data_IF_786857241295
#
_entry.id   IF_786857241295
#
_cell.length_a   1.000
_cell.length_b   1.000
_cell.length_c   1.000
_cell.angle_alpha   90.00
_cell.angle_beta   90.00
_cell.angle_gamma   90.00
#
_symmetry.space_group_name_H-M   'P 1'
#
loop_
_entity.id
_entity.type
_entity.pdbx_description
1 polymer ?
#
# COMPACT_ATOMS: atom_id res chain seq x y z
N UNK A 1 34.95 -6.60 -8.20
CA UNK A 1 33.58 -6.49 -7.23
C UNK A 1 34.07 -5.73 -6.00
N UNK A 2 33.96 -4.29 -6.36
CA UNK A 2 34.02 -3.45 -4.92
C UNK A 2 33.09 -3.92 -4.12
N UNK A 3 33.30 -3.60 -2.86
CA UNK A 3 32.09 -3.38 -1.67
C UNK A 3 32.07 -2.38 -1.04
N UNK A 4 30.81 -2.05 -0.72
CA UNK A 4 30.90 -0.83 -0.21
C UNK A 4 29.69 -0.69 1.18
N UNK A 5 30.48 0.35 2.38
CA UNK A 5 29.40 0.45 3.71
C UNK A 5 28.18 1.19 2.68
N UNK A 6 26.67 -0.19 3.08
CA UNK A 6 25.85 0.47 2.84
C UNK A 6 25.02 1.23 4.26
N UNK A 7 24.50 2.50 4.06
CA UNK A 7 23.68 3.34 5.08
C UNK A 7 21.66 2.74 4.77
N UNK A 8 20.91 1.63 5.59
CA UNK A 8 19.63 2.35 5.56
C UNK A 8 19.62 3.76 5.91
N UNK A 9 18.44 4.93 5.00
CA UNK A 9 18.06 5.58 4.93
C UNK A 9 16.35 5.73 5.61
N UNK A 10 15.77 5.10 4.95
CA UNK A 10 14.10 4.48 5.38
C UNK A 10 13.74 3.72 4.57
N UNK A 11 12.33 3.13 5.05
CA UNK A 11 11.44 1.95 4.71
C UNK A 11 10.46 2.45 3.98
N UNK A 12 9.30 1.80 3.10
CA UNK A 12 8.41 1.99 3.04
C UNK A 12 7.83 0.48 2.75
N UNK A 13 7.32 -0.68 3.96
CA UNK A 13 6.88 -1.45 4.07
C UNK A 13 5.78 -1.84 2.97
N UNK A 14 4.81 -1.04 3.17
CA UNK A 14 3.41 -1.11 2.33
C UNK A 14 3.83 -1.05 0.71
N UNK A 15 4.86 -0.30 -0.35
CA UNK A 15 5.24 -0.10 -0.89
C UNK A 15 6.54 -1.41 -1.61
N UNK A 16 6.89 -2.20 -0.48
CA UNK A 16 8.10 -2.91 -0.30
C UNK A 16 9.59 -2.31 -1.14
N UNK A 17 9.51 -1.27 -0.27
CA UNK A 17 11.15 -0.62 -0.78
C UNK A 17 11.90 -0.05 0.44
N UNK A 18 13.34 0.34 0.11
CA UNK A 18 14.17 1.04 1.04
C UNK A 18 15.06 1.69 0.24
N UNK A 19 15.44 3.03 1.19
CA UNK A 19 16.59 3.54 0.35
C UNK A 19 17.50 3.43 1.41
N UNK A 20 18.71 3.14 0.42
CA UNK A 20 19.84 2.93 1.06
C UNK A 20 20.73 4.03 -0.03
N UNK A 21 21.69 4.40 1.41
CA UNK A 21 22.82 5.07 0.83
C UNK A 21 24.09 4.58 1.03
N UNK A 22 25.13 4.54 -0.18
CA UNK A 22 26.40 4.45 0.03
C UNK A 22 27.52 4.68 -0.21
N UNK A 23 28.42 5.02 -0.12
CA UNK A 23 29.74 5.92 0.58
C UNK A 23 30.55 5.04 -0.26
N UNK A 24 30.46 5.27 -1.83
CA UNK A 24 31.17 5.09 -3.38
C UNK A 24 31.51 5.99 -3.90
N UNK A 25 32.97 6.46 -4.30
CA UNK A 25 33.13 7.41 -4.97
C UNK A 25 32.40 7.63 -6.68
N UNK A 26 31.63 8.95 -6.97
CA UNK A 26 30.81 8.93 -8.01
C UNK A 26 31.71 8.39 -9.27
N UNK A 27 32.64 8.29 -9.68
CA UNK A 27 32.97 7.96 -10.25
C UNK A 27 33.11 6.30 -10.99
N UNK A 28 32.81 5.53 -9.79
CA UNK A 28 32.62 4.10 -9.91
C UNK A 28 31.57 3.82 -10.37
N UNK A 29 30.33 4.22 -10.58
CA UNK A 29 28.88 4.20 -10.82
C UNK A 29 28.50 4.82 -11.59
N UNK A 30 27.68 4.40 -12.39
CA UNK A 30 26.49 5.15 -13.08
C UNK A 30 24.93 4.97 -12.41
N UNK A 31 24.90 6.28 -12.97
CA UNK A 31 23.62 6.74 -12.32
C UNK A 31 22.18 6.85 -13.57
N UNK A 32 21.21 5.31 -12.90
CA UNK A 32 20.31 5.22 -13.98
C UNK A 32 19.18 6.65 -13.32
N UNK A 33 18.58 7.13 -14.32
CA UNK A 33 17.47 8.17 -14.34
C UNK A 33 15.94 7.64 -14.47
N UNK A 34 15.25 7.90 -13.79
CA UNK A 34 13.89 7.38 -13.53
C UNK A 34 12.95 8.11 -14.81
N UNK A 35 12.04 7.45 -15.23
CA UNK A 35 11.33 7.57 -16.56
C UNK A 35 10.04 7.61 -15.56
N UNK A 36 8.88 8.11 -16.71
CA UNK A 36 7.40 8.44 -15.75
C UNK A 36 6.92 7.01 -16.53
N UNK A 37 6.51 6.49 -15.15
CA UNK A 37 5.45 5.05 -15.43
C UNK A 37 3.99 5.43 -15.81
N UNK A 38 3.82 6.65 -15.74
CA UNK A 38 2.76 7.00 -16.15
C UNK A 38 1.97 6.50 -17.86
N UNK A 39 3.37 6.46 -18.83
CA UNK A 39 3.55 6.52 -20.14
C UNK A 39 3.73 5.27 -20.45
N UNK A 40 4.03 4.51 -19.53
CA UNK A 40 4.28 2.76 -20.23
C UNK A 40 2.69 2.34 -20.47
N UNK A 41 3.27 1.52 -21.26
CA UNK A 41 1.78 0.40 -21.94
C UNK A 41 1.88 -0.89 -22.36
N UNK A 42 1.18 -1.94 -22.42
CA UNK A 42 1.33 -3.19 -22.14
C UNK A 42 1.95 -3.58 -24.01
N UNK A 43 2.55 -4.17 -23.47
CA UNK A 43 3.28 -4.94 -25.00
C UNK A 43 4.55 -3.86 -24.56
N UNK A 44 4.69 -2.89 -24.06
CA UNK A 44 6.08 -2.67 -24.15
C UNK A 44 7.50 -3.25 -24.20
N UNK A 45 8.62 -3.54 -23.97
CA UNK A 45 9.90 -4.34 -24.08
C UNK A 45 10.15 -3.59 -23.36
N UNK A 46 11.22 -4.49 -22.12
CA UNK A 46 11.52 -4.13 -20.74
C UNK A 46 12.81 -4.87 -20.61
N UNK A 47 13.41 -4.36 -19.67
CA UNK A 47 14.79 -5.06 -19.37
C UNK A 47 15.11 -5.10 -17.87
N UNK A 48 15.50 -6.32 -17.43
CA UNK A 48 15.30 -6.59 -15.88
C UNK A 48 17.13 -6.75 -15.63
N UNK A 49 17.59 -5.76 -14.65
CA UNK A 49 18.66 -6.36 -14.06
C UNK A 49 18.74 -6.64 -12.97
N UNK A 50 19.96 -7.62 -12.12
CA UNK A 50 19.60 -8.24 -11.37
C UNK A 50 20.96 -9.36 -11.09
N UNK A 51 21.19 -9.98 -9.77
CA UNK A 51 21.85 -10.39 -9.52
C UNK A 51 21.54 -12.09 -8.78
N UNK A 52 20.75 -12.80 -9.72
CA UNK A 52 19.89 -14.35 -9.23
C UNK A 52 21.35 -15.19 -8.63
N UNK A 53 21.04 -15.17 -7.56
CA UNK A 53 21.70 -16.49 -7.11
C UNK A 53 23.18 -16.44 -6.64
N UNK A 54 23.48 -14.77 -6.59
CA UNK A 54 25.18 -14.16 -6.68
C UNK A 54 25.93 -14.11 -7.89
N UNK A 55 25.62 -15.14 -8.86
CA UNK A 55 26.30 -15.28 -10.38
C UNK A 55 26.91 -14.38 -11.15
N UNK A 56 26.66 -13.21 -10.76
CA UNK A 56 26.72 -11.98 -11.18
C UNK A 56 25.83 -11.18 -12.13
N UNK A 57 26.09 -10.20 -12.34
CA UNK A 57 24.94 -9.08 -13.25
C UNK A 57 24.20 -9.75 -14.53
N UNK A 58 22.86 -9.95 -14.59
CA UNK A 58 21.98 -10.65 -15.03
C UNK A 58 21.08 -9.67 -15.88
N UNK A 59 20.82 -9.54 -17.13
CA UNK A 59 19.65 -9.01 -17.92
C UNK A 59 18.70 -10.31 -18.29
N UNK A 60 17.76 -9.81 -17.97
CA UNK A 60 16.65 -10.74 -18.45
C UNK A 60 15.85 -9.47 -19.19
N UNK A 61 15.02 -9.91 -20.44
CA UNK A 61 14.35 -9.34 -21.44
C UNK A 61 12.60 -10.11 -21.15
N UNK A 62 11.88 -8.91 -21.60
CA UNK A 62 10.26 -9.02 -21.64
C UNK A 62 9.48 -8.27 -22.67
N UNK A 63 8.45 -7.98 -21.72
CA UNK A 63 7.19 -6.83 -22.27
C UNK A 63 6.56 -6.83 -20.97
N UNK A 64 5.85 -5.53 -20.80
CA UNK A 64 4.95 -5.12 -20.01
C UNK A 64 3.69 -6.10 -20.19
N UNK A 65 3.19 -7.21 -19.38
CA UNK A 65 2.34 -8.25 -19.62
C UNK A 65 1.09 -7.60 -19.11
N UNK A 66 0.87 -6.60 -18.03
CA UNK A 66 -0.15 -6.01 -17.39
C UNK A 66 0.41 -4.25 -16.50
N UNK A 67 -0.72 -3.89 -16.21
CA UNK A 67 -1.04 -2.69 -15.43
C UNK A 67 -1.72 -2.55 -14.17
N UNK A 68 -1.14 -1.89 -13.34
CA UNK A 68 -2.46 -1.77 -11.78
C UNK A 68 -3.08 -3.25 -11.38
N UNK A 69 -2.27 -3.82 -11.63
CA UNK A 69 -2.61 -5.21 -10.60
C UNK A 69 -1.91 -5.00 -9.13
N UNK A 70 -2.66 -5.61 -8.14
CA UNK A 70 -2.56 -5.68 -6.79
C UNK A 70 -1.81 -7.01 -6.45
N UNK A 71 -0.71 -7.00 -6.10
CA UNK A 71 -0.63 -8.39 -5.64
C UNK A 71 0.19 -8.31 -3.57
N UNK A 72 0.19 -9.69 -3.37
CA UNK A 72 0.28 -9.56 -1.73
C UNK A 72 2.09 -9.57 -1.79
N UNK A 73 2.33 -8.73 -0.86
CA UNK A 73 3.73 -9.36 -0.57
C UNK A 73 4.16 -10.49 0.77
N UNK A 74 4.96 -10.47 0.98
CA UNK A 74 5.31 -11.41 2.23
C UNK A 74 5.13 -11.61 3.14
N UNK A 75 4.87 -9.87 3.71
CA UNK A 75 4.77 -9.97 4.86
C UNK A 75 2.49 -9.98 5.30
N UNK A 76 1.95 -10.00 3.86
CA UNK A 76 0.98 -10.13 3.67
C UNK A 76 0.39 -8.95 3.43
N UNK A 77 0.84 -8.08 3.11
CA UNK A 77 0.49 -6.60 2.67
C UNK A 77 -0.29 -6.38 1.07
N UNK A 78 -1.20 -5.95 0.57
CA UNK A 78 -1.31 -5.59 -0.53
C UNK A 78 0.28 -4.21 -1.31
N UNK A 79 0.14 -4.65 -2.11
CA UNK A 79 0.98 -3.70 -3.30
C UNK A 79 0.26 -3.02 -4.28
N UNK A 80 -0.45 -2.03 -4.41
CA UNK A 80 -1.21 -2.04 -5.34
C UNK A 80 -0.19 -1.17 -6.66
N UNK A 81 -1.16 -1.69 -7.56
CA UNK A 81 -0.65 -0.29 -9.19
C UNK A 81 0.72 -1.03 -9.87
N UNK A 82 0.96 -2.40 -9.30
CA UNK A 82 2.31 -2.86 -9.68
C UNK A 82 2.18 -3.24 -11.43
N UNK A 83 3.71 -2.91 -12.19
CA UNK A 83 3.70 -3.44 -13.49
C UNK A 83 4.09 -5.13 -13.35
N UNK A 84 3.15 -5.31 -14.08
CA UNK A 84 3.31 -7.01 -14.41
C UNK A 84 4.23 -7.26 -15.89
N UNK A 85 5.09 -8.55 -15.74
CA UNK A 85 6.15 -8.36 -17.07
C UNK A 85 6.67 -10.02 -17.00
N UNK A 86 6.71 -10.38 -17.98
CA UNK A 86 7.16 -11.84 -18.61
C UNK A 86 8.71 -11.87 -18.52
N UNK A 87 9.24 -11.05 -18.39
CA UNK A 87 10.90 -10.69 -17.96
C UNK A 87 10.93 -11.27 -17.00
N UNK A 88 12.21 -12.55 -16.79
CA UNK A 88 12.43 -13.64 -15.90
C UNK A 88 12.64 -13.03 -14.68
N UNK A 89 11.90 -12.79 -13.60
CA UNK A 89 12.61 -11.85 -12.42
C UNK A 89 12.55 -13.29 -11.06
N UNK A 90 13.54 -13.57 -10.84
CA UNK A 90 13.74 -15.05 -9.61
C UNK A 90 14.39 -14.30 -8.40
N UNK A 91 14.98 -14.90 -7.59
CA UNK A 91 15.64 -15.00 -6.06
C UNK A 91 16.92 -13.99 -6.93
N UNK A 92 17.15 -12.70 -6.27
CA UNK A 92 18.54 -11.68 -6.39
C UNK A 92 17.87 -10.63 -7.68
N UNK A 93 17.02 -10.72 -8.39
CA UNK A 93 16.55 -9.43 -9.29
C UNK A 93 15.43 -8.27 -8.28
N UNK A 94 15.26 -8.79 -7.38
CA UNK A 94 14.31 -8.19 -6.28
C UNK A 94 15.03 -7.07 -5.72
N UNK A 95 15.06 -5.50 -5.99
CA UNK A 95 15.60 -4.56 -5.49
C UNK A 95 16.29 -3.79 -6.98
N UNK A 96 16.32 -4.74 -7.97
CA UNK A 96 16.86 -4.10 -9.22
C UNK A 96 16.43 -3.74 -10.08
N UNK A 97 16.62 -2.66 -10.89
CA UNK A 97 15.77 -2.15 -11.84
C UNK A 97 14.97 -2.77 -12.89
N UNK A 98 13.54 -2.04 -13.37
CA UNK A 98 12.84 -2.32 -14.84
C UNK A 98 13.08 -1.35 -15.55
N UNK A 99 13.75 -1.83 -16.43
CA UNK A 99 14.06 -0.60 -17.80
C UNK A 99 13.33 -0.94 -18.97
N UNK A 100 13.24 0.55 -19.51
CA UNK A 100 12.60 0.46 -20.83
C UNK A 100 13.84 0.39 -21.75
N UNK A 101 13.45 0.56 -23.20
CA UNK A 101 14.79 0.31 -24.24
C UNK A 101 15.53 1.41 -23.86
N UNK A 102 15.43 2.72 -23.61
CA UNK A 102 15.90 4.10 -23.46
C UNK A 102 16.74 3.73 -22.03
N UNK A 103 16.99 2.54 -21.25
CA UNK A 103 17.74 2.19 -20.17
C UNK A 103 17.52 3.17 -19.56
N UNK A 104 15.99 3.89 -18.89
CA UNK A 104 15.06 4.48 -17.82
C UNK A 104 14.45 3.74 -17.11
N UNK A 105 14.75 3.54 -15.88
CA UNK A 105 13.84 3.12 -15.20
C UNK A 105 12.60 3.05 -14.81
N UNK A 106 11.79 2.33 -15.32
CA UNK A 106 9.99 2.41 -15.09
C UNK A 106 9.93 1.82 -13.87
N UNK A 107 10.52 0.67 -13.36
CA UNK A 107 9.96 0.10 -11.81
C UNK A 107 11.20 -0.43 -11.09
N UNK A 108 11.13 -1.18 -10.22
CA UNK A 108 11.97 -0.94 -8.98
C UNK A 108 11.37 -3.05 -9.19
N UNK A 109 11.92 -4.22 -9.35
CA UNK A 109 11.56 -5.43 -9.27
C UNK A 109 11.28 -6.18 -8.10
N UNK A 110 9.78 -6.63 -7.86
CA UNK A 110 9.87 -7.46 -6.44
C UNK A 110 9.13 -8.55 -6.46
N UNK A 111 9.86 -9.14 -5.09
CA UNK A 111 10.11 -10.70 -5.42
C UNK A 111 8.42 -10.99 -5.43
N UNK A 112 8.20 -12.26 -6.17
CA UNK A 112 7.04 -13.08 -6.42
C UNK A 112 6.84 -13.96 -5.41
N UNK A 113 5.37 -14.08 -5.17
CA UNK A 113 5.08 -14.82 -3.90
C UNK A 113 4.85 -16.83 -4.52
N UNK A 114 5.90 -17.23 -4.79
CA UNK A 114 5.99 -18.66 -5.62
C UNK A 114 7.31 -19.34 -4.94
N UNK A 115 6.96 -21.00 -4.74
CA UNK A 115 8.10 -21.67 -4.63
C UNK A 115 8.23 -22.13 -6.06
N UNK A 116 9.31 -21.55 -6.27
CA UNK A 116 9.94 -22.01 -8.10
C UNK A 116 10.27 -21.45 -8.81
N UNK A 117 10.39 -20.16 -8.60
CA UNK A 117 10.88 -19.36 -9.57
C UNK A 117 10.20 -18.55 -10.30
N UNK A 118 10.66 -17.56 -11.76
CA UNK A 118 9.48 -16.83 -12.32
C UNK A 118 8.88 -18.04 -13.58
N UNK A 119 7.83 -18.42 -13.55
CA UNK A 119 6.94 -18.83 -14.52
C UNK A 119 6.61 -17.87 -15.38
N UNK A 120 6.78 -17.04 -15.93
CA UNK A 120 6.94 -15.93 -17.01
C UNK A 120 5.85 -14.91 -16.39
N UNK A 121 6.21 -14.45 -14.69
CA UNK A 121 4.92 -13.99 -14.24
C UNK A 121 5.95 -13.14 -13.36
N UNK A 122 6.18 -11.82 -13.62
CA UNK A 122 7.24 -10.80 -12.73
C UNK A 122 6.83 -9.81 -12.31
N UNK A 123 6.76 -8.97 -11.08
CA UNK A 123 6.00 -7.49 -10.82
C UNK A 123 7.43 -7.01 -10.16
N UNK A 124 6.82 -5.01 -10.29
CA UNK A 124 7.87 -4.26 -10.44
C UNK A 124 7.22 -3.13 -9.57
N UNK A 125 7.72 -2.16 -8.74
CA UNK A 125 6.90 -1.55 -8.21
C UNK A 125 7.09 -0.31 -9.18
N UNK A 126 6.16 0.75 -9.72
CA UNK A 126 6.13 1.83 -10.81
C UNK A 126 7.14 2.65 -10.42
N UNK A 127 8.00 3.27 -11.34
CA UNK A 127 8.90 4.52 -10.69
C UNK A 127 8.36 5.46 -10.08
N UNK A 128 6.71 5.83 -10.33
CA UNK A 128 6.69 7.40 -9.74
C UNK A 128 6.41 7.22 -8.73
N UNK A 129 5.73 5.50 -8.11
CA UNK A 129 5.44 5.54 -7.05
C UNK A 129 7.17 5.61 -5.93
N UNK A 130 7.69 5.39 -6.14
CA UNK A 130 9.25 5.60 -5.97
C UNK A 130 9.92 6.91 -6.10
N UNK A 131 9.52 8.02 -6.57
CA UNK A 131 9.84 9.15 -6.74
C UNK A 131 8.80 10.03 -6.10
N UNK A 132 7.62 9.34 -5.65
CA UNK A 132 6.96 10.30 -4.64
C UNK A 132 7.26 9.81 -3.01
N UNK A 133 7.76 9.32 -2.89
CA UNK A 133 8.35 8.51 -1.58
C UNK A 133 9.36 8.79 -1.27
N UNK A 134 10.33 8.80 -2.00
CA UNK A 134 12.03 8.90 -1.58
C UNK A 134 12.28 10.07 -1.17
N UNK A 135 11.53 11.52 -1.46
CA UNK A 135 11.85 12.82 -0.51
C UNK A 135 11.15 12.35 1.00
N UNK A 136 10.14 11.51 1.35
CA UNK A 136 9.68 11.31 2.87
C UNK A 136 10.69 10.16 3.36
N UNK A 137 10.98 9.41 2.55
CA UNK A 137 12.14 8.53 2.59
C UNK A 137 13.66 9.18 3.37
N UNK A 138 13.83 10.81 2.88
CA UNK A 138 15.19 11.15 2.69
C UNK A 138 15.11 11.98 4.14
N UNK A 139 14.03 12.42 4.39
CA UNK A 139 13.59 13.63 5.27
C UNK A 139 13.48 12.93 6.59
N UNK A 140 12.40 12.37 6.65
CA UNK A 140 12.10 11.27 7.50
C UNK A 140 12.55 10.15 8.48
N UNK A 141 12.89 9.55 7.09
CA UNK A 141 12.95 7.94 7.33
C UNK A 141 11.80 7.26 6.98
N UNK A 142 10.65 7.53 6.70
CA UNK A 142 9.24 7.15 6.67
C UNK A 142 8.55 7.46 5.79
N UNK A 143 7.58 7.33 5.23
CA UNK A 143 6.64 7.47 3.98
C UNK A 143 5.39 8.34 5.20
N UNK A 144 5.10 9.02 5.34
CA UNK A 144 3.84 10.14 6.25
C UNK A 144 2.69 9.59 5.31
N UNK A 145 1.82 9.31 5.47
CA UNK A 145 0.80 8.85 5.33
C UNK A 145 -0.50 10.13 6.37
N UNK A 146 -1.37 9.77 5.42
CA UNK A 146 -2.65 10.47 6.25
C UNK A 146 -2.78 9.33 7.18
N UNK A 147 -3.71 10.23 8.61
CA UNK A 147 -4.33 8.78 8.91
C UNK A 147 -4.95 9.55 10.13
N UNK A 148 -6.61 9.19 10.08
CA UNK A 148 -7.83 9.64 10.46
C UNK A 148 -7.59 9.47 11.93
N UNK A 149 -7.23 8.56 12.68
CA UNK A 149 -7.11 7.67 13.95
C UNK A 149 -8.02 7.11 14.54
N UNK A 150 -8.72 6.29 13.70
CA UNK A 150 -9.68 5.67 14.07
C UNK A 150 -9.36 4.30 13.87
N UNK A 151 -10.44 3.20 14.64
CA UNK A 151 -9.87 1.61 14.34
C UNK A 151 -11.34 1.52 13.98
N UNK A 152 -11.76 1.26 12.53
CA UNK A 152 -12.96 0.95 11.72
C UNK A 152 -13.25 -0.67 11.74
N UNK A 153 -14.05 -0.91 11.95
CA UNK A 153 -14.97 -2.62 11.60
C UNK A 153 -15.63 -2.33 10.55
N UNK A 154 -15.91 -2.56 9.37
CA UNK A 154 -16.81 -2.98 7.97
C UNK A 154 -18.13 -3.51 8.32
N UNK A 155 -18.98 -3.11 8.45
CA UNK A 155 -20.09 -3.31 8.98
C UNK A 155 -21.32 -4.13 8.14
N UNK A 156 -20.58 -4.99 7.14
CA UNK A 156 -20.74 -5.87 6.11
C UNK A 156 -20.61 -7.09 7.56
N UNK A 157 -20.06 -7.10 8.54
CA UNK A 157 -19.34 -8.20 8.97
C UNK A 157 -20.49 -8.60 10.33
N UNK A 158 -20.69 -7.05 10.75
CA UNK A 158 -21.88 -7.00 11.46
C UNK A 158 -23.57 -7.48 11.03
N UNK A 159 -23.64 -6.87 9.98
CA UNK A 159 -24.69 -7.02 8.85
C UNK A 159 -25.01 -8.94 8.92
N UNK A 160 -24.14 -9.44 8.51
CA UNK A 160 -24.02 -10.69 8.58
C UNK A 160 -24.32 -11.60 10.09
N UNK A 161 -24.06 -10.64 10.81
CA UNK A 161 -24.67 -11.27 12.52
C UNK A 161 -26.69 -10.97 12.55
N UNK A 162 -27.22 -10.14 11.71
CA UNK A 162 -28.27 -9.97 11.66
C UNK A 162 -28.56 -8.44 12.06
N UNK A 163 -27.74 -7.47 12.49
CA UNK A 163 -27.84 -6.16 13.17
C UNK A 163 -28.47 -5.10 11.73
N UNK A 164 -29.38 -4.63 11.93
CA UNK A 164 -30.12 -3.34 10.78
C UNK A 164 -29.21 -2.31 10.99
N UNK A 165 -28.20 -2.31 10.35
CA UNK A 165 -27.41 -0.69 10.43
C UNK A 165 -26.47 -0.63 8.74
N UNK A 166 -26.59 0.84 8.87
CA UNK A 166 -26.06 0.96 7.29
C UNK A 166 -24.68 0.54 6.71
N UNK A 167 -24.21 0.22 5.37
CA UNK A 167 -23.04 -0.16 4.85
C UNK A 167 -22.02 0.72 5.18
N UNK A 168 -20.97 0.38 5.74
CA UNK A 168 -19.96 1.52 6.07
C UNK A 168 -19.03 0.93 6.99
N UNK A 169 -18.36 1.85 7.67
CA UNK A 169 -17.00 1.52 8.92
C UNK A 169 -17.73 1.95 9.94
N UNK A 170 -17.64 1.17 10.74
CA UNK A 170 -17.83 1.42 12.20
C UNK A 170 -16.51 1.73 12.90
N UNK A 171 -16.83 2.94 13.43
CA UNK A 171 -15.77 3.59 14.68
C UNK A 171 -15.53 2.68 15.88
N UNK A 172 -14.53 1.55 16.30
CA UNK A 172 -14.59 0.84 17.04
C UNK A 172 -13.76 1.66 18.34
N UNK A 173 -12.56 2.62 17.80
CA UNK A 173 -11.97 3.34 18.59
C UNK A 173 -11.95 4.51 17.69
N UNK A 174 -11.23 5.69 18.46
CA UNK A 174 -11.26 7.07 18.27
C UNK A 174 -9.95 7.38 18.87
N UNK A 175 -8.48 7.62 18.59
CA UNK A 175 -7.22 7.79 19.16
C UNK A 175 -7.30 9.38 19.75
N UNK A 176 -6.94 9.70 21.01
CA UNK A 176 -6.83 10.49 21.91
C UNK A 176 -5.91 11.84 20.64
N UNK A 177 -6.96 13.21 20.39
CA UNK A 177 -6.01 14.20 19.87
C UNK A 177 -5.88 13.93 18.78
N UNK A 178 -6.04 13.05 17.66
CA UNK A 178 -5.52 12.60 16.17
C UNK A 178 -7.17 13.51 15.39
N UNK A 179 -7.31 13.56 14.14
CA UNK A 179 -7.39 13.96 13.52
C UNK A 179 -9.58 13.79 13.54
N UNK A 180 -9.94 12.24 13.73
CA UNK A 180 -10.81 12.27 13.67
C UNK A 180 -11.47 12.30 15.47
N UNK A 181 -10.56 12.44 16.38
CA UNK A 181 -10.87 13.23 17.78
C UNK A 181 -11.70 14.66 17.72
N UNK A 182 -10.47 15.24 17.13
CA UNK A 182 -11.15 16.56 16.63
C UNK A 182 -11.94 16.94 15.81
N UNK A 183 -12.45 16.39 14.84
CA UNK A 183 -13.61 16.57 14.10
C UNK A 183 -14.89 16.06 14.68
N UNK A 184 -14.72 15.26 16.05
CA UNK A 184 -16.00 15.10 16.94
C UNK A 184 -16.49 13.29 16.72
N UNK A 185 -15.36 12.63 16.21
CA UNK A 185 -16.27 11.37 15.60
C UNK A 185 -16.09 10.53 16.75
N UNK A 186 -16.41 9.14 17.23
CA UNK A 186 -17.24 8.93 18.42
C UNK A 186 -16.62 7.40 18.06
N UNK A 187 -16.06 6.65 18.76
CA UNK A 187 -15.63 5.25 19.01
C UNK A 187 -16.93 4.75 19.72
N UNK A 188 -16.42 3.22 19.51
CA UNK A 188 -18.15 2.22 20.82
C UNK A 188 -17.97 2.71 22.18
N UNK A 189 -18.76 2.65 22.23
CA UNK A 189 -19.00 3.04 24.25
C UNK A 189 -19.06 1.79 24.68
N UNK A 190 -19.71 0.75 24.07
CA UNK A 190 -19.96 0.00 25.21
C UNK A 190 -19.14 -1.53 23.96
N UNK A 191 -19.69 -2.56 24.26
CA UNK A 191 -19.77 -3.88 23.83
C UNK A 191 -21.08 -4.64 23.95
N UNK A 192 -21.59 -4.89 22.88
CA UNK A 192 -22.99 -5.61 22.54
C UNK A 192 -22.92 -6.99 22.66
N UNK A 193 -23.28 -8.22 23.31
CA UNK A 193 -23.17 -9.55 22.87
C UNK A 193 -24.68 -9.56 21.98
N UNK A 194 -23.73 -10.37 20.55
CA UNK A 194 -24.99 -10.60 19.23
C UNK A 194 -24.60 -12.46 19.16
N UNK A 195 -25.37 -12.87 19.64
CA UNK A 195 -25.06 -14.60 19.18
C UNK A 195 -23.85 -14.90 20.68
N UNK A 196 -22.80 -15.44 19.81
CA UNK A 196 -21.81 -15.80 20.52
C UNK A 196 -20.50 -14.64 20.08
N UNK A 197 -20.61 -13.58 19.82
CA UNK A 197 -20.17 -12.50 19.25
C UNK A 197 -20.05 -11.34 20.54
N UNK A 198 -18.98 -10.93 20.66
CA UNK A 198 -18.60 -9.33 21.39
C UNK A 198 -18.84 -8.55 20.63
N UNK A 199 -19.74 -7.53 20.02
CA UNK A 199 -19.52 -6.62 19.25
C UNK A 199 -19.24 -4.83 19.87
N UNK A 200 -18.43 -4.25 19.48
CA UNK A 200 -18.48 -3.14 20.06
C UNK A 200 -19.48 -1.98 19.21
N UNK A 201 -20.18 -1.13 20.62
CA UNK A 201 -21.23 -0.36 19.86
C UNK A 201 -21.66 1.01 20.01
N UNK A 202 -22.50 2.06 19.23
CA UNK A 202 -22.64 3.02 20.43
C UNK A 202 -21.46 3.98 19.25
N UNK A 203 -20.47 3.44 18.72
CA UNK A 203 -19.56 4.51 18.01
C UNK A 203 -20.50 4.91 16.62
N UNK A 204 -19.77 6.17 16.12
CA UNK A 204 -19.96 6.36 14.71
C UNK A 204 -19.89 5.75 13.18
N UNK A 205 -20.65 5.43 12.38
CA UNK A 205 -21.14 4.62 11.50
C UNK A 205 -20.71 5.61 10.16
N UNK A 206 -18.86 5.61 9.73
CA UNK A 206 -18.75 5.87 8.31
C UNK A 206 -18.56 5.99 7.51
N UNK A 207 -19.94 6.16 6.63
CA UNK A 207 -20.40 5.71 5.20
C UNK A 207 -20.26 6.75 4.22
N UNK A 208 -19.11 7.34 4.13
CA UNK A 208 -18.93 8.66 3.05
C UNK A 208 -17.60 9.13 3.70
N UNK A 209 -16.23 9.14 2.62
CA UNK A 209 -15.57 10.34 2.70
C UNK A 209 -15.47 11.03 1.49
N UNK A 210 -15.54 12.17 1.08
CA UNK A 210 -15.85 13.50 0.08
C UNK A 210 -16.71 12.83 -0.83
N UNK A 211 -17.81 12.91 -0.16
CA UNK A 211 -19.17 12.22 -0.90
C UNK A 211 -18.90 10.78 -1.70
N UNK A 212 -17.64 9.94 -1.15
CA UNK A 212 -17.54 8.72 -1.87
C UNK A 212 -18.19 7.99 -0.69
N UNK A 213 -19.01 6.35 -0.89
CA UNK A 213 -18.59 5.52 -0.17
C UNK A 213 -18.24 4.81 0.17
N UNK A 214 -17.84 4.30 1.39
CA UNK A 214 -16.77 3.75 1.90
C UNK A 214 -17.28 2.38 2.82
N UNK A 215 -17.11 1.26 2.57
CA UNK A 215 -17.69 0.25 2.83
C UNK A 215 -16.59 -0.96 3.10
N UNK A 216 -15.56 -0.59 2.51
CA UNK A 216 -14.31 -1.86 3.25
C UNK A 216 -12.78 -0.50 3.39
N UNK A 217 -12.37 -1.25 4.26
CA UNK A 217 -10.61 -0.72 3.90
C UNK A 217 -9.38 0.09 3.39
N UNK A 218 -9.74 -0.63 2.16
CA UNK A 218 -9.53 -0.15 1.14
C UNK A 218 -9.95 1.17 0.27
N UNK A 219 -11.07 1.22 0.42
CA UNK A 219 -12.09 2.22 -0.01
C UNK A 219 -11.87 3.11 0.92
N UNK A 220 -11.68 2.65 1.97
CA UNK A 220 -11.20 4.10 2.99
C UNK A 220 -9.71 4.98 2.47
N UNK A 221 -8.92 3.56 3.29
CA UNK A 221 -7.88 3.88 2.55
C UNK A 221 -7.30 4.74 1.21
N UNK A 222 -7.62 4.18 0.76
CA UNK A 222 -7.83 4.88 -1.21
C UNK A 222 -8.11 6.49 -0.79
N UNK A 223 -9.24 6.90 -0.20
CA UNK A 223 -9.60 7.98 -0.24
C UNK A 223 -9.35 8.68 0.96
N UNK A 224 -8.24 8.38 1.74
CA UNK A 224 -7.49 8.72 2.69
C UNK A 224 -6.03 9.06 1.81
N UNK A 225 -5.32 8.10 1.64
CA UNK A 225 -3.80 8.04 0.97
C UNK A 225 -3.60 9.06 -0.11
N UNK A 226 -4.81 9.57 -1.32
CA UNK A 226 -4.61 10.83 -2.13
C UNK A 226 -4.33 11.70 -1.67
N UNK A 227 -4.96 12.10 -0.38
CA UNK A 227 -4.38 13.55 0.13
C UNK A 227 -3.20 13.65 0.79
N UNK A 228 -2.76 15.19 1.11
CA UNK A 228 -2.24 15.47 1.25
C UNK A 228 -2.15 15.65 2.88
N UNK A 229 -1.03 15.98 3.95
CA UNK A 229 -1.42 16.28 5.41
C UNK A 229 -1.57 17.58 5.18
N UNK A 230 -3.18 17.86 6.04
CA UNK A 230 -3.40 18.89 6.13
C UNK A 230 -4.42 19.19 5.55
N UNK A 231 -5.20 18.39 4.78
CA UNK A 231 -6.36 18.27 3.84
C UNK A 231 -7.62 18.44 4.62
N UNK A 232 -8.66 19.29 4.62
CA UNK A 232 -9.91 18.66 4.98
C UNK A 232 -10.46 17.03 3.98
N UNK A 233 -10.59 16.72 4.94
CA UNK A 233 -11.70 15.55 4.19
C UNK A 233 -13.16 15.91 4.75
N UNK A 234 -13.96 15.68 3.77
CA UNK A 234 -15.53 15.23 4.50
C UNK A 234 -15.48 14.41 4.71
N UNK A 235 -16.31 14.34 6.09
CA UNK A 235 -16.68 12.65 6.44
C UNK A 235 -18.18 12.46 6.96
N UNK A 236 -19.07 11.80 6.23
CA UNK A 236 -20.35 11.40 6.62
C UNK A 236 -20.65 10.70 7.85
N UNK A 237 -20.96 10.76 8.86
CA UNK A 237 -20.97 9.96 9.82
C UNK A 237 -22.45 9.32 10.24
N UNK A 238 -23.23 8.03 10.27
CA UNK A 238 -24.55 8.15 10.88
C UNK A 238 -24.36 7.38 12.12
N UNK A 239 -24.99 8.19 13.11
CA UNK A 239 -25.16 8.13 14.33
C UNK A 239 -26.16 6.52 14.61
N UNK A 240 -25.64 5.91 15.04
CA UNK A 240 -26.95 4.60 15.80
C UNK A 240 -28.06 4.79 16.77
N UNK A 241 -29.05 5.13 16.43
CA UNK A 241 -29.82 4.69 17.32
C UNK A 241 -29.28 3.78 18.07
N UNK A 242 -30.18 4.61 19.39
CA UNK A 242 -29.92 3.09 20.91
C UNK A 242 -30.91 2.22 20.67
N UNK A 243 -30.35 0.77 20.18
CA UNK A 243 -31.31 -0.02 20.10
C UNK A 243 -32.04 -0.41 21.19
N UNK A 244 -33.27 -0.65 20.42
CA UNK A 244 -34.68 -0.69 21.27
C UNK A 244 -34.11 -1.96 21.88
N UNK A 245 -34.44 -1.64 22.80
CA UNK A 245 -34.10 -2.96 24.36
C UNK A 245 -34.31 -4.40 24.22
N UNK A 246 -34.57 -4.73 23.11
CA UNK A 246 -35.74 -6.23 22.79
C UNK A 246 -34.80 -7.31 22.26
N UNK A 247 -33.14 -7.32 22.47
CA UNK A 247 -32.90 -8.05 21.65
C UNK A 247 -32.27 -9.46 22.54
N UNK A 248 -32.92 -9.65 23.65
CA UNK A 248 -32.84 -11.00 24.56
C UNK A 248 -34.06 -11.86 24.26
N UNK A 249 -33.80 -12.68 23.12
CA UNK A 249 -35.11 -13.67 22.80
C UNK A 249 -34.03 -14.89 22.57
#
# INVERSE_FOLDING_TARGET
NSQWPGKLIGTDPNNDLALIKIEAPSNLYNVLRFANSSDIVVGQKVLALGNPFGLRLTLTTGIISALGRTIEARNGRKIEGVIQTDAAINPGNSGGPLLDSEGKVIGINTAIIGAGGSVGIGFAVPSNTAKRIIPDLLEYGYVRRPWLGVEPIPTVYLRRLGLDIPEGMLISRVVKGATAAKAGLRGASRQVLVGQYQVPWGGDILTHVNSQPVRTMEELATQIETRKAGEVIAAAPWLPAAPRGDWLG
#
